data_IF_054474711062
#
_entry.id   IF_054474711062
#
_cell.length_a   1.000
_cell.length_b   1.000
_cell.length_c   1.000
_cell.angle_alpha   90.00
_cell.angle_beta   90.00
_cell.angle_gamma   90.00
#
_symmetry.space_group_name_H-M   'P 1'
#
loop_
_entity.id
_entity.type
_entity.pdbx_description
1 polymer ?
#
# COMPACT_ATOMS: atom_id res chain seq x y z
N UNK A 1 -2.64 -3.78 6.81
CA UNK A 1 -1.86 -3.33 7.32
C UNK A 1 -1.08 -2.91 9.04
N UNK A 2 -0.23 -2.54 9.11
CA UNK A 2 0.63 -2.64 10.29
C UNK A 2 0.55 -1.91 11.02
N UNK A 3 0.44 -1.16 12.36
CA UNK A 3 0.03 -0.04 13.14
C UNK A 3 -0.11 -0.01 14.40
N UNK A 4 0.61 1.10 15.31
CA UNK A 4 0.84 0.83 16.66
C UNK A 4 -0.42 1.46 17.06
N UNK A 5 -0.97 2.25 16.58
CA UNK A 5 -2.42 3.15 16.62
C UNK A 5 -3.15 2.66 15.57
N UNK A 6 -4.41 3.01 16.26
CA UNK A 6 -5.68 2.51 15.79
C UNK A 6 -6.64 3.24 15.89
N UNK A 7 -7.54 3.44 15.50
CA UNK A 7 -9.41 4.08 15.44
C UNK A 7 -10.37 3.28 15.76
N UNK A 8 -11.36 3.36 16.81
CA UNK A 8 -12.46 2.75 16.99
C UNK A 8 -13.68 3.43 15.83
N UNK A 9 -14.17 2.88 15.07
CA UNK A 9 -15.23 3.21 14.27
C UNK A 9 -16.72 3.59 14.77
N UNK A 10 -17.04 4.35 14.60
CA UNK A 10 -18.65 4.52 15.15
C UNK A 10 -19.40 3.28 15.64
N UNK A 11 -19.26 1.89 14.85
CA UNK A 11 -19.97 0.77 15.36
C UNK A 11 -18.70 -0.05 16.21
N UNK A 12 -17.76 0.49 16.30
CA UNK A 12 -17.22 0.09 17.84
C UNK A 12 -16.13 -0.66 17.44
N UNK A 13 -15.74 -1.20 15.87
CA UNK A 13 -14.97 -1.76 14.93
C UNK A 13 -13.52 -0.87 15.44
N UNK A 14 -12.48 -2.02 14.91
CA UNK A 14 -11.08 -1.55 14.70
C UNK A 14 -10.51 -1.24 13.81
N UNK A 15 -9.74 -0.23 13.57
CA UNK A 15 -9.02 0.24 11.86
C UNK A 15 -7.93 0.64 12.33
N UNK A 16 -6.68 1.26 11.12
CA UNK A 16 -5.37 1.67 11.31
C UNK A 16 -5.72 3.19 11.69
N UNK A 17 -5.05 3.48 12.57
CA UNK A 17 -5.09 4.81 12.72
C UNK A 17 -5.05 5.52 11.06
N UNK A 18 -4.29 5.56 10.29
CA UNK A 18 -4.03 6.16 8.70
C UNK A 18 -4.99 6.04 7.68
N UNK A 19 -6.06 4.47 8.16
CA UNK A 19 -7.12 4.61 7.12
C UNK A 19 -8.31 5.82 7.72
N UNK A 20 -8.34 5.96 8.74
CA UNK A 20 -9.10 6.71 9.28
C UNK A 20 -8.91 8.33 9.23
N UNK A 21 -7.62 8.49 9.19
CA UNK A 21 -7.11 9.86 8.87
C UNK A 21 -7.21 10.10 7.25
N UNK A 22 -7.46 8.94 6.32
CA UNK A 22 -7.15 8.90 5.03
C UNK A 22 -9.00 9.30 4.36
N UNK A 23 -10.03 8.71 5.27
CA UNK A 23 -10.93 8.33 5.47
C UNK A 23 -11.70 9.94 5.63
N UNK A 24 -11.23 10.76 6.74
CA UNK A 24 -11.62 12.42 7.10
C UNK A 24 -10.91 12.80 6.21
N UNK A 25 -10.24 12.74 5.26
CA UNK A 25 -9.55 13.68 4.23
C UNK A 25 -10.25 13.62 2.90
N UNK A 26 -11.18 12.41 2.81
CA UNK A 26 -11.63 12.11 1.74
C UNK A 26 -13.50 12.70 2.30
N UNK A 27 -13.29 13.33 3.17
CA UNK A 27 -14.82 13.72 3.53
C UNK A 27 -15.86 12.93 4.14
N UNK A 28 -15.48 11.41 4.48
CA UNK A 28 -16.10 10.37 4.17
C UNK A 28 -15.72 9.74 6.07
N UNK A 29 -16.94 8.84 6.12
CA UNK A 29 -16.97 7.95 7.47
C UNK A 29 -15.97 7.10 7.74
N UNK A 30 -14.84 7.21 8.53
CA UNK A 30 -14.00 5.91 8.59
C UNK A 30 -15.37 4.50 8.76
N UNK A 31 -15.04 3.46 7.80
CA UNK A 31 -15.72 2.29 8.18
C UNK A 31 -14.34 0.88 8.04
N UNK A 32 -14.90 -0.24 8.67
CA UNK A 32 -13.82 -1.52 8.91
C UNK A 32 -13.28 -1.70 7.49
N UNK A 33 -14.38 -1.65 6.41
CA UNK A 33 -14.31 -2.11 4.92
C UNK A 33 -12.76 -1.51 4.47
N UNK A 34 -12.32 0.11 5.14
CA UNK A 34 -11.17 0.51 4.38
C UNK A 34 -9.84 -0.32 4.80
N UNK A 35 -9.95 -1.00 5.62
CA UNK A 35 -8.99 -1.80 6.35
C UNK A 35 -9.00 -2.99 7.13
N UNK A 36 -9.77 -3.86 6.35
CA UNK A 36 -10.43 -5.03 6.93
C UNK A 36 -9.21 -6.42 7.60
N UNK A 37 -8.01 -6.06 7.27
CA UNK A 37 -7.10 -6.50 8.04
C UNK A 37 -6.05 -5.37 8.69
N UNK A 38 -5.94 -5.71 10.19
CA UNK A 38 -4.97 -4.99 10.66
C UNK A 38 -4.40 -5.47 12.13
N UNK A 39 -2.40 -5.50 11.67
CA UNK A 39 -1.41 -6.19 12.66
C UNK A 39 -1.38 -4.79 13.31
N UNK A 40 -1.21 -5.68 14.90
CA UNK A 40 -0.89 -4.32 15.81
C UNK A 40 0.30 -5.36 16.37
N UNK A 41 1.47 -5.21 16.43
CA UNK A 41 2.58 -5.92 17.22
C UNK A 41 2.91 -5.73 18.34
N UNK A 42 2.52 -6.81 19.20
CA UNK A 42 2.82 -7.14 20.38
C UNK A 42 4.25 -7.82 21.24
N UNK A 43 4.50 -7.99 20.72
CA UNK A 43 6.38 -8.28 20.69
C UNK A 43 7.02 -8.49 19.41
N UNK A 44 8.47 -8.57 19.64
CA UNK A 44 9.48 -8.48 18.31
C UNK A 44 8.98 -9.50 17.36
N UNK A 45 8.15 -10.79 18.26
CA UNK A 45 8.12 -12.07 16.59
C UNK A 45 6.51 -12.29 17.06
N UNK A 46 5.83 -11.01 17.36
CA UNK A 46 4.68 -11.21 17.06
C UNK A 46 3.45 -10.40 16.53
N UNK A 47 2.19 -10.47 16.17
CA UNK A 47 1.37 -9.54 16.10
C UNK A 47 -0.12 -9.74 16.64
N UNK A 48 -1.07 -9.02 17.25
CA UNK A 48 -2.37 -9.31 16.90
C UNK A 48 -2.77 -8.89 15.71
N UNK A 49 -3.73 -9.93 15.74
CA UNK A 49 -4.39 -9.91 14.21
C UNK A 49 -5.69 -9.39 14.26
N UNK A 50 -6.12 -8.58 13.88
CA UNK A 50 -7.35 -8.22 14.15
C UNK A 50 -8.31 -8.11 12.64
N UNK A 51 -9.23 -8.93 12.24
CA UNK A 51 -9.91 -8.96 11.05
C UNK A 51 -11.46 -8.40 11.02
N UNK A 52 -12.00 -7.59 10.21
CA UNK A 52 -12.82 -6.61 10.22
C UNK A 52 -13.33 -6.13 11.30
N UNK A 53 -11.79 -5.48 11.95
CA UNK A 53 -12.22 -4.69 13.51
C UNK A 53 -12.51 -5.47 14.29
N UNK A 54 -12.34 -6.42 14.33
CA UNK A 54 -12.26 -7.80 15.85
C UNK A 54 -11.10 -8.38 15.52
N UNK A 55 -10.75 -8.97 17.06
CA UNK A 55 -10.05 -9.83 17.36
C UNK A 55 -9.53 -11.06 16.86
N UNK A 56 -9.02 -11.62 15.86
CA UNK A 56 -9.21 -12.74 15.39
C UNK A 56 -8.50 -13.44 16.56
N UNK A 57 -6.95 -12.88 16.64
CA UNK A 57 -5.96 -13.53 17.93
C UNK A 57 -4.33 -13.04 17.79
N UNK A 58 -3.74 -13.61 18.27
CA UNK A 58 -2.43 -13.09 18.68
C UNK A 58 -1.65 -13.97 17.82
N UNK A 59 -1.19 -13.79 16.56
CA UNK A 59 0.18 -14.86 15.42
C UNK A 59 1.24 -14.56 15.62
N UNK A 60 2.43 -15.81 15.81
CA UNK A 60 3.93 -15.09 15.44
C UNK A 60 3.80 -14.98 13.75
N UNK A 61 4.62 -13.66 13.85
CA UNK A 61 4.71 -13.62 12.12
C UNK A 61 4.95 -14.54 11.01
N UNK A 62 5.81 -15.90 11.62
CA UNK A 62 5.44 -17.12 10.64
C UNK A 62 4.24 -17.64 10.40
N UNK A 63 3.55 -17.97 11.80
CA UNK A 63 1.94 -18.24 11.73
C UNK A 63 1.25 -17.40 10.61
N UNK A 64 1.29 -16.05 11.17
CA UNK A 64 0.26 -15.02 10.50
C UNK A 64 1.15 -15.40 8.61
N UNK A 65 1.84 -15.10 8.18
CA UNK A 65 2.75 -15.54 6.91
C UNK A 65 2.18 -16.60 6.00
N UNK A 66 1.46 -17.99 6.87
CA UNK A 66 1.16 -19.25 6.38
C UNK A 66 -0.14 -19.25 6.58
N UNK A 67 -0.78 -18.23 6.94
CA UNK A 67 -2.78 -18.30 7.21
C UNK A 67 -3.18 -17.09 6.50
N UNK A 68 -1.96 -16.29 6.03
CA UNK A 68 -2.38 -14.65 5.80
C UNK A 68 -3.39 -14.87 4.38
N UNK A 69 -3.04 -16.09 3.41
CA UNK A 69 -4.16 -16.28 2.46
C UNK A 69 -5.65 -16.36 2.61
N UNK A 70 -5.48 -16.98 4.03
CA UNK A 70 -7.31 -17.60 4.60
C UNK A 70 -8.14 -16.37 4.76
N UNK A 71 -7.72 -14.75 4.71
CA UNK A 71 -8.32 -13.75 5.36
C UNK A 71 -8.31 -13.14 3.64
N UNK A 72 -8.55 -13.90 2.72
CA UNK A 72 -8.15 -13.23 1.16
C UNK A 72 -10.06 -13.18 1.14
N UNK A 73 -10.70 -14.01 1.36
CA UNK A 73 -12.58 -13.36 1.27
C UNK A 73 -12.70 -12.10 1.93
N UNK A 74 -12.57 -12.04 3.35
CA UNK A 74 -12.67 -10.45 3.53
C UNK A 74 -11.61 -9.84 3.50
N UNK A 75 -11.02 -9.73 2.43
CA UNK A 75 -10.19 -8.48 1.97
C UNK A 75 -11.02 -8.25 0.30
N UNK A 76 -11.54 -9.44 0.12
CA UNK A 76 -12.45 -9.48 -1.33
C UNK A 76 -13.63 -8.82 -0.99
N UNK A 77 -14.86 -8.93 0.07
CA UNK A 77 -16.19 -8.72 0.60
C UNK A 77 -15.69 -6.91 1.32
N UNK A 78 -14.68 -6.62 1.71
CA UNK A 78 -14.53 -5.29 2.21
C UNK A 78 -14.28 -4.36 0.67
N UNK A 79 -13.66 -4.73 -0.31
CA UNK A 79 -13.59 -4.41 -1.53
C UNK A 79 -14.87 -4.13 -2.22
N UNK A 80 -15.29 -5.10 -2.32
CA UNK A 80 -17.08 -5.27 -2.97
C UNK A 80 -17.33 -4.40 -2.38
N UNK A 81 -18.05 -3.88 -0.78
CA UNK A 81 -18.91 -3.22 -0.07
C UNK A 81 -18.61 -1.71 -1.00
N UNK A 82 -17.02 -1.76 -0.61
CA UNK A 82 -16.49 -0.01 -1.31
C UNK A 82 -16.88 0.21 -2.65
N UNK A 83 -16.89 -0.79 -3.21
CA UNK A 83 -16.74 -0.46 -4.93
C UNK A 83 -18.38 -0.20 -5.03
N UNK A 84 -19.03 -1.15 -4.54
CA UNK A 84 -20.69 -0.85 -4.71
C UNK A 84 -21.11 0.86 -3.93
N UNK A 85 -20.48 1.48 -3.54
CA UNK A 85 -20.70 2.32 -2.72
C UNK A 85 -19.74 4.08 -3.61
N UNK A 86 -18.44 3.41 -4.21
CA UNK A 86 -17.58 4.71 -4.57
C UNK A 86 -17.65 4.41 -6.09
N UNK A 87 -17.04 5.86 -6.39
CA UNK A 87 -17.06 5.66 -7.85
C UNK A 87 -15.43 5.73 -8.42
N UNK A 88 -15.03 5.75 -7.01
CA UNK A 88 -13.25 5.97 -7.17
C UNK A 88 -12.52 4.83 -5.75
N UNK A 89 -12.27 3.93 -5.62
CA UNK A 89 -11.19 3.66 -4.47
C UNK A 89 -9.46 3.78 -5.07
N UNK A 90 -8.93 3.87 -3.83
CA UNK A 90 -7.38 4.17 -3.88
C UNK A 90 -6.73 3.42 -2.63
N UNK A 91 -6.11 2.20 -3.44
CA UNK A 91 -5.85 1.56 -2.76
C UNK A 91 -4.01 1.50 -2.54
N UNK A 92 -4.01 1.67 -0.87
CA UNK A 92 -2.91 1.93 -0.62
C UNK A 92 -1.88 0.86 -0.60
N UNK A 93 -0.74 0.42 -0.80
CA UNK A 93 0.38 -0.54 -0.52
C UNK A 93 0.91 -0.60 0.82
N UNK A 94 1.57 -1.70 1.38
CA UNK A 94 2.77 -1.70 2.89
C UNK A 94 3.82 -2.01 2.02
N UNK A 95 4.83 -1.54 2.72
CA UNK A 95 6.21 -2.18 2.34
C UNK A 95 6.79 -1.78 1.08
N UNK A 96 7.42 -3.25 0.35
CA UNK A 96 7.90 -2.50 -1.16
C UNK A 96 7.23 -4.27 -1.83
N UNK A 97 6.52 -3.74 -2.52
CA UNK A 97 6.32 -4.75 -3.81
C UNK A 97 7.35 -5.92 -4.57
N UNK A 98 8.49 -5.56 -3.98
CA UNK A 98 10.12 -6.35 -4.46
C UNK A 98 10.42 -7.03 -3.09
N UNK A 99 9.49 -7.45 -2.22
CA UNK A 99 9.60 -7.89 -1.16
C UNK A 99 9.70 -9.60 -1.97
N UNK A 100 10.82 -10.14 -2.16
CA UNK A 100 10.44 -11.23 -2.78
C UNK A 100 10.02 -12.43 -2.59
N UNK A 101 10.36 -12.27 -1.64
CA UNK A 101 10.85 -13.73 -0.22
C UNK A 101 9.62 -13.56 0.58
N UNK A 102 8.10 -13.20 0.23
CA UNK A 102 7.24 -12.69 0.53
C UNK A 102 5.60 -12.81 -0.67
N UNK A 103 6.51 -12.73 -1.80
CA UNK A 103 5.57 -12.90 -2.81
C UNK A 103 4.54 -13.88 -2.63
N UNK A 104 4.77 -15.00 -2.45
CA UNK A 104 3.70 -15.98 -2.60
C UNK A 104 2.11 -16.05 -2.34
N UNK A 105 2.28 -15.03 -0.42
CA UNK A 105 1.02 -15.10 0.12
C UNK A 105 0.88 -13.44 0.30
N UNK A 106 1.16 -12.24 -1.01
CA UNK A 106 1.14 -11.49 -1.02
C UNK A 106 -0.24 -10.83 -1.39
N UNK A 107 -1.44 -10.27 -0.15
CA UNK A 107 -1.99 -10.31 0.10
C UNK A 107 -2.58 -8.26 -0.04
N UNK A 108 -1.32 -7.28 -0.07
CA UNK A 108 -1.31 -6.22 0.04
C UNK A 108 -1.05 -5.43 -1.02
N UNK A 109 0.25 -5.61 -1.59
CA UNK A 109 0.45 -5.10 -3.14
C UNK A 109 -0.11 -5.26 -4.46
N UNK A 110 0.80 -5.96 -4.69
CA UNK A 110 0.74 -6.86 -6.21
C UNK A 110 -0.87 -7.87 -6.21
N UNK A 111 -0.64 -8.34 -5.19
CA UNK A 111 -1.78 -9.30 -4.83
C UNK A 111 -3.05 -8.67 -4.45
N UNK A 112 -2.55 -7.41 -3.85
CA UNK A 112 -4.15 -6.90 -3.86
C UNK A 112 -4.77 -6.10 -5.30
N UNK A 113 -3.53 -5.60 -5.80
CA UNK A 113 -3.77 -5.28 -7.19
C UNK A 113 -4.32 -6.04 -8.00
N UNK A 114 -4.12 -7.44 -7.84
CA UNK A 114 -4.82 -8.70 -8.83
C UNK A 114 -6.04 -9.16 -8.41
N UNK A 115 -6.39 -8.73 -7.17
CA UNK A 115 -7.76 -8.85 -6.59
C UNK A 115 -8.66 -7.97 -6.98
N UNK A 116 -8.68 -6.45 -7.06
CA UNK A 116 -8.85 -5.56 -7.37
C UNK A 116 -8.99 -5.49 -8.89
N UNK A 117 -8.32 -6.05 -9.79
CA UNK A 117 -7.54 -6.08 -10.91
C UNK A 117 -7.49 -4.23 -11.39
N UNK A 118 -6.35 -3.96 -10.70
CA UNK A 118 -6.28 -2.41 -10.07
C UNK A 118 -5.07 -2.24 -11.03
N UNK A 119 -5.03 -1.03 -12.04
CA UNK A 119 -3.83 -0.48 -12.36
C UNK A 119 -2.96 -0.14 -11.04
N UNK A 120 -1.67 0.13 -11.48
CA UNK A 120 -0.97 0.43 -10.21
C UNK A 120 0.54 1.58 -10.47
N UNK A 121 0.09 2.77 -9.89
CA UNK A 121 1.29 3.58 -9.71
C UNK A 121 2.18 3.37 -8.69
N UNK A 122 3.86 3.03 -9.05
CA UNK A 122 4.61 2.75 -8.24
C UNK A 122 5.53 4.30 -8.09
N UNK A 123 5.15 4.53 -6.85
CA UNK A 123 5.89 5.72 -5.94
C UNK A 123 7.24 5.27 -5.64
N UNK A 124 7.70 5.59 -5.28
CA UNK A 124 9.86 6.12 -5.09
C UNK A 124 9.89 7.20 -4.16
N UNK A 125 10.23 7.17 -2.60
CA UNK A 125 10.99 8.30 -2.03
C UNK A 125 11.85 8.73 -2.63
N UNK A 126 12.54 9.38 -2.73
CA UNK A 126 13.38 10.39 -3.01
C UNK A 126 14.34 11.28 -2.24
N UNK A 127 13.95 11.40 -0.95
CA UNK A 127 14.62 11.85 0.16
C UNK A 127 15.35 10.71 0.79
N UNK A 128 15.68 9.50 0.72
CA UNK A 128 16.54 8.37 0.92
C UNK A 128 17.86 8.21 -0.03
N UNK A 129 17.72 8.99 -0.97
CA UNK A 129 18.75 8.46 -2.33
C UNK A 129 18.22 7.37 -2.96
N UNK A 130 18.68 7.26 -3.73
CA UNK A 130 18.92 5.66 -4.82
C UNK A 130 17.46 5.64 -5.40
N UNK A 131 16.53 6.80 -5.57
CA UNK A 131 15.40 6.49 -6.21
C UNK A 131 15.37 5.80 -7.41
N UNK A 132 16.03 6.41 -8.57
CA UNK A 132 15.90 5.48 -9.55
C UNK A 132 16.29 4.15 -9.88
N UNK A 133 17.35 3.47 -9.07
CA UNK A 133 17.75 2.16 -8.43
C UNK A 133 16.42 1.51 -7.76
N UNK A 134 15.82 2.27 -7.12
CA UNK A 134 15.15 1.26 -6.35
C UNK A 134 13.57 1.06 -7.01
N UNK A 135 13.39 2.54 -7.91
CA UNK A 135 12.13 1.73 -9.30
C UNK A 135 12.52 0.98 -10.24
N UNK A 136 13.74 0.68 -10.35
CA UNK A 136 14.10 -0.21 -11.67
C UNK A 136 14.19 -1.45 -11.10
N UNK A 137 14.90 -1.66 -9.88
CA UNK A 137 15.43 -2.78 -9.18
C UNK A 137 13.61 -3.30 -8.98
N UNK A 138 12.97 -2.63 -8.72
CA UNK A 138 11.66 -3.17 -7.80
C UNK A 138 10.27 -3.47 -9.21
N UNK A 139 10.66 -2.82 -10.22
CA UNK A 139 10.13 -2.98 -11.58
C UNK A 139 10.50 -4.45 -12.07
N UNK A 140 11.81 -4.97 -12.03
CA UNK A 140 12.78 -5.63 -12.55
C UNK A 140 12.45 -6.72 -11.79
N UNK A 141 11.78 -6.73 -10.76
CA UNK A 141 12.15 -8.46 -9.85
C UNK A 141 10.60 -8.56 -9.86
N UNK A 142 9.91 -8.18 -10.12
CA UNK A 142 8.16 -8.29 -10.59
C UNK A 142 8.00 -9.40 -11.60
N UNK A 143 6.79 -9.64 -11.31
CA UNK A 143 6.61 -10.70 -12.95
C UNK A 143 5.70 -9.97 -13.68
N UNK A 144 6.22 -10.35 -15.00
CA UNK A 144 5.42 -9.75 -16.39
C UNK A 144 3.96 -9.35 -15.89
N UNK A 145 3.05 -10.51 -15.35
CA UNK A 145 1.80 -9.92 -15.60
C UNK A 145 1.68 -8.30 -14.33
N UNK A 146 2.58 -8.94 -13.15
CA UNK A 146 2.58 -7.67 -12.14
C UNK A 146 3.29 -6.47 -12.40
N UNK A 147 4.28 -6.52 -13.63
CA UNK A 147 4.77 -5.54 -14.23
C UNK A 147 3.85 -4.92 -15.33
N UNK A 148 3.15 -5.48 -15.93
CA UNK A 148 2.19 -5.31 -17.10
C UNK A 148 0.98 -4.30 -16.16
N UNK A 149 0.28 -4.30 -14.55
CA UNK A 149 -0.13 -3.43 -13.92
C UNK A 149 0.26 -2.09 -13.69
N UNK A 150 1.69 -1.86 -13.78
CA UNK A 150 2.47 -0.98 -13.23
C UNK A 150 1.98 -0.03 -14.56
N UNK A 151 1.31 1.16 -14.38
CA UNK A 151 0.72 2.55 -15.40
C UNK A 151 1.52 3.46 -15.21
N UNK A 152 2.24 3.97 -14.25
CA UNK A 152 2.98 5.33 -13.89
C UNK A 152 3.65 4.90 -12.89
N UNK A 153 5.34 5.91 -13.10
CA UNK A 153 6.00 6.01 -11.93
C UNK A 153 5.63 7.68 -10.86
N UNK A 154 5.42 7.37 -9.66
CA UNK A 154 5.88 8.71 -8.92
C UNK A 154 7.11 8.87 -8.48
N UNK A 155 7.86 10.04 -8.48
CA UNK A 155 8.78 10.24 -7.27
C UNK A 155 8.15 11.40 -6.32
N UNK A 156 8.58 10.68 -4.85
CA UNK A 156 7.47 11.26 -3.90
C UNK A 156 8.75 12.05 -3.35
N UNK A 157 8.60 13.20 -2.58
CA UNK A 157 9.49 14.07 -1.78
C UNK A 157 9.98 14.72 -2.30
N UNK A 158 9.96 15.31 -3.67
CA UNK A 158 11.32 16.06 -3.84
C UNK A 158 11.95 16.85 -3.63
N UNK A 159 12.49 17.62 -3.35
CA UNK A 159 13.30 19.41 -3.21
C UNK A 159 13.93 19.74 -4.23
N UNK A 160 14.50 20.83 -4.44
CA UNK A 160 14.75 21.44 -5.53
C UNK A 160 14.17 21.77 -7.25
N UNK A 161 15.12 21.98 -8.28
CA UNK A 161 14.58 22.24 -8.96
C UNK A 161 14.12 20.91 -9.89
N UNK A 162 13.44 20.63 -10.97
CA UNK A 162 12.96 19.46 -11.45
C UNK A 162 13.54 19.41 -12.73
N UNK A 163 14.11 20.78 -13.26
CA UNK A 163 14.82 20.31 -14.31
C UNK A 163 15.98 20.02 -14.27
N UNK A 164 16.41 19.75 -12.64
CA UNK A 164 17.90 18.89 -12.75
C UNK A 164 17.66 17.63 -12.70
N UNK A 165 16.26 17.39 -12.67
CA UNK A 165 15.75 15.61 -12.12
C UNK A 165 15.93 15.36 -13.76
N UNK A 166 15.10 16.21 -14.62
CA UNK A 166 14.97 15.33 -15.99
C UNK A 166 15.91 14.29 -16.60
N UNK A 167 16.84 14.66 -16.71
CA UNK A 167 17.27 13.59 -17.43
C UNK A 167 17.55 12.38 -16.98
N UNK A 168 17.23 12.09 -15.54
CA UNK A 168 17.06 10.92 -15.08
C UNK A 168 15.77 10.40 -14.67
N UNK A 169 14.36 11.38 -14.92
CA UNK A 169 12.95 10.64 -15.48
C UNK A 169 13.16 10.18 -16.80
N UNK A 170 13.85 11.26 -17.75
CA UNK A 170 13.88 10.14 -19.16
C UNK A 170 14.68 9.19 -18.98
N UNK A 171 16.16 8.71 -18.55
CA UNK A 171 16.41 7.80 -18.27
C UNK A 171 15.78 6.44 -17.64
N UNK A 172 14.60 6.58 -17.01
CA UNK A 172 14.15 5.67 -16.23
C UNK A 172 12.84 5.30 -16.89
N UNK A 173 12.06 6.42 -17.35
CA UNK A 173 11.17 6.24 -18.56
C UNK A 173 11.49 4.83 -20.38
N UNK A 174 13.12 5.37 -20.91
CA UNK A 174 13.74 4.79 -21.90
C UNK A 174 13.77 3.31 -21.09
N UNK A 175 14.27 3.08 -20.11
CA UNK A 175 14.64 1.52 -19.46
C UNK A 175 13.53 0.71 -18.93
N UNK A 176 12.64 1.63 -18.62
CA UNK A 176 11.07 0.88 -17.84
C UNK A 176 10.04 0.26 -18.93
N UNK A 177 10.03 1.55 -19.96
CA UNK A 177 8.69 1.09 -20.66
C UNK A 177 7.44 2.08 -19.84
N UNK A 178 8.10 2.99 -18.58
CA UNK A 178 6.92 3.13 -17.94
C UNK A 178 7.18 4.49 -17.62
N UNK A 179 5.74 5.50 -17.57
CA UNK A 179 5.56 7.45 -18.07
C UNK A 179 6.20 7.33 -16.35
N UNK A 180 6.96 8.45 -16.31
CA UNK A 180 6.89 9.42 -15.11
C UNK A 180 5.67 9.94 -14.77
N UNK A 181 4.74 10.11 -13.94
CA UNK A 181 3.37 10.58 -14.31
C UNK A 181 3.43 11.83 -13.22
N UNK A 182 4.27 11.86 -12.68
CA UNK A 182 4.48 12.86 -11.28
C UNK A 182 5.70 12.97 -10.35
N UNK A 183 6.05 14.28 -10.19
CA UNK A 183 6.94 14.58 -9.20
C UNK A 183 6.41 15.30 -8.17
N UNK A 184 6.08 14.52 -6.83
CA UNK A 184 5.46 15.50 -5.91
C UNK A 184 6.84 16.33 -5.14
N UNK A 185 6.56 17.63 -4.77
CA UNK A 185 7.25 18.05 -3.90
C UNK A 185 7.50 17.39 -2.06
N UNK A 186 8.80 17.69 -1.65
CA UNK A 186 8.52 17.68 0.05
C UNK A 186 7.67 18.80 0.39
N UNK A 187 6.90 18.37 1.02
CA UNK A 187 5.99 19.36 1.76
C UNK A 187 5.85 18.78 3.45
N UNK A 188 5.22 19.61 4.47
CA UNK A 188 5.52 19.58 5.49
C UNK A 188 4.00 19.91 6.01
N UNK A 189 3.46 18.47 5.91
CA UNK A 189 1.56 18.61 5.96
C UNK A 189 1.60 18.25 7.67
N UNK A 190 1.29 18.50 8.91
CA UNK A 190 0.85 18.05 9.69
C UNK A 190 -0.75 17.11 9.53
N UNK A 191 -0.25 15.78 9.62
CA UNK A 191 -1.34 15.23 9.46
C UNK A 191 -1.78 14.33 11.04
N UNK A 192 -1.25 14.66 12.49
CA UNK A 192 -1.87 13.93 13.17
C UNK A 192 -2.75 14.91 14.02
#
# INVERSE_FOLDING_TARGET
>A
NMALNSYITKDGLEIGRAQAMQAEAAGIAPTVDMNPILLKPTSQMGSQVIVNGEVFGNLRAMDYYRRKTEFIPAVREAFERLESQFDAIVLEGAGSPAEINLRDNDIVNMGMAKIANAPVLLVGDIDRGGVFASLYGTVSLLEPEERARIKGLVINKFRGDVKILEPGLRMIEERLHIPVVGVIPMEQIDLD
#
